data_IF_756063843028
#
_entry.id   IF_756063843028
#
_cell.length_a   1.000
_cell.length_b   1.000
_cell.length_c   1.000
_cell.angle_alpha   90.00
_cell.angle_beta   90.00
_cell.angle_gamma   90.00
#
_symmetry.space_group_name_H-M   'P 1'
#
loop_
_entity.id
_entity.type
_entity.pdbx_description
1 polymer ?
#
# COMPACT_ATOMS: atom_id res chain seq x y z
N UNK A 1 -14.04 12.69 -10.45
CA UNK A 1 -12.27 12.62 -11.05
C UNK A 1 -12.42 12.63 -13.01
N UNK A 2 -11.64 13.40 -13.08
CA UNK A 2 -10.84 13.72 -14.26
C UNK A 2 -10.44 12.96 -15.16
N UNK A 3 -10.48 13.02 -16.67
CA UNK A 3 -9.35 12.05 -17.05
C UNK A 3 -7.81 12.43 -16.86
N UNK A 4 -7.35 13.68 -17.05
CA UNK A 4 -6.21 14.05 -16.67
C UNK A 4 -5.49 13.43 -15.12
N UNK A 5 -6.56 13.74 -14.29
CA UNK A 5 -6.09 13.16 -13.23
C UNK A 5 -5.86 11.77 -13.20
N UNK A 6 -6.94 11.26 -13.29
CA UNK A 6 -6.36 9.34 -14.20
C UNK A 6 -5.17 8.84 -14.68
N UNK A 7 -4.70 9.93 -15.22
CA UNK A 7 -3.88 9.35 -16.32
C UNK A 7 -2.19 10.20 -15.72
N UNK A 8 -2.51 11.27 -14.66
CA UNK A 8 -1.61 11.19 -14.07
C UNK A 8 -0.92 10.50 -13.20
N UNK A 9 -2.53 9.85 -12.53
CA UNK A 9 -2.45 8.88 -11.21
C UNK A 9 -1.10 7.53 -11.74
N UNK A 10 -1.49 7.00 -13.10
CA UNK A 10 -1.30 6.13 -14.10
C UNK A 10 0.09 6.42 -14.33
N UNK A 11 0.43 7.37 -15.19
CA UNK A 11 1.88 7.56 -15.05
C UNK A 11 2.83 7.54 -13.93
N UNK A 12 2.38 8.06 -12.88
CA UNK A 12 2.62 7.77 -11.25
C UNK A 12 3.58 5.85 -10.90
N UNK A 13 2.52 5.37 -11.45
CA UNK A 13 2.23 3.96 -11.52
C UNK A 13 3.67 3.03 -12.19
N UNK A 14 3.62 3.57 -13.66
CA UNK A 14 5.11 3.21 -14.44
C UNK A 14 6.20 2.88 -13.65
N UNK A 15 6.55 3.83 -13.19
CA UNK A 15 7.69 3.45 -12.88
C UNK A 15 8.25 2.29 -11.57
N UNK A 16 6.77 2.34 -10.68
CA UNK A 16 6.81 1.24 -10.14
C UNK A 16 7.01 -0.31 -10.89
N UNK A 17 5.75 -0.33 -12.04
CA UNK A 17 5.31 -1.32 -12.84
C UNK A 17 6.79 -1.81 -14.11
N UNK A 18 8.00 -0.51 -14.31
CA UNK A 18 8.65 -0.73 -15.00
C UNK A 18 9.88 -1.88 -13.74
N UNK A 19 9.77 -1.56 -12.61
CA UNK A 19 10.86 -1.93 -11.47
C UNK A 19 10.52 -3.26 -11.31
N UNK A 20 9.36 -3.79 -11.47
CA UNK A 20 8.82 -5.03 -11.49
C UNK A 20 8.81 -5.45 -12.62
N UNK A 21 8.67 -5.39 -13.74
CA UNK A 21 8.83 -5.94 -15.21
C UNK A 21 10.47 -6.40 -14.96
N UNK A 22 11.23 -5.63 -14.63
CA UNK A 22 12.70 -5.71 -14.77
C UNK A 22 13.00 -6.74 -13.72
N UNK A 23 12.15 -7.02 -12.82
CA UNK A 23 12.48 -7.98 -11.68
C UNK A 23 11.93 -9.14 -11.78
N UNK A 24 10.60 -9.84 -12.94
CA UNK A 24 10.32 -10.38 -13.82
C UNK A 24 9.41 -10.24 -12.29
N UNK A 25 9.01 -9.53 -11.78
CA UNK A 25 8.08 -9.89 -10.23
C UNK A 25 6.49 -9.77 -10.69
N UNK A 26 6.07 -11.23 -10.39
CA UNK A 26 4.24 -11.19 -10.29
C UNK A 26 3.80 -10.41 -8.84
N UNK A 27 2.59 -9.67 -9.30
CA UNK A 27 2.17 -9.17 -8.16
C UNK A 27 0.73 -9.79 -7.82
N UNK A 28 0.45 -9.90 -6.36
CA UNK A 28 -0.82 -10.48 -5.92
C UNK A 28 -1.71 -9.84 -6.92
N UNK A 29 -3.15 -10.72 -6.93
CA UNK A 29 -4.11 -10.20 -7.47
C UNK A 29 -5.22 -11.73 -6.69
N UNK A 30 -5.95 -11.33 -5.54
CA UNK A 30 -6.70 -12.31 -5.39
C UNK A 30 -6.03 -13.43 -5.07
N UNK A 31 -6.65 -15.06 -5.13
CA UNK A 31 -5.52 -15.86 -4.97
C UNK A 31 -4.46 -16.08 -5.57
N UNK A 32 -4.44 -15.65 -7.11
CA UNK A 32 -3.79 -15.55 -8.30
C UNK A 32 -2.67 -14.35 -8.08
N UNK A 33 -1.28 -14.42 -9.01
CA UNK A 33 -0.28 -13.69 -9.20
C UNK A 33 -0.80 -13.33 -10.62
N UNK A 34 -0.09 -11.93 -10.87
CA UNK A 34 -0.21 -11.35 -12.23
C UNK A 34 1.13 -10.63 -12.54
N UNK A 35 1.68 -10.70 -14.15
CA UNK A 35 3.04 -10.40 -14.67
C UNK A 35 2.67 -9.01 -14.33
N UNK A 36 3.60 -7.89 -13.91
CA UNK A 36 3.48 -6.57 -13.80
C UNK A 36 3.54 -6.01 -15.48
N UNK A 37 3.80 -6.52 -16.74
CA UNK A 37 3.67 -6.28 -18.14
C UNK A 37 2.12 -6.48 -18.51
N UNK A 38 1.82 -7.50 -17.73
CA UNK A 38 -0.19 -7.38 -18.05
C UNK A 38 -0.83 -6.47 -17.45
N UNK A 39 -0.16 -6.39 -16.16
CA UNK A 39 -1.19 -4.62 -15.47
C UNK A 39 -1.15 -3.68 -16.52
N UNK A 40 0.59 -3.32 -16.31
CA UNK A 40 0.79 -1.95 -17.69
C UNK A 40 0.16 -2.17 -18.63
N UNK A 41 0.45 -3.18 -19.91
CA UNK A 41 -0.43 -3.44 -20.63
C UNK A 41 -1.95 -3.36 -20.83
N UNK A 42 -2.87 -3.67 -19.92
CA UNK A 42 -3.96 -3.60 -19.66
C UNK A 42 -4.52 -2.08 -19.53
N UNK A 43 -3.61 -1.20 -18.64
CA UNK A 43 -3.80 -0.08 -18.00
C UNK A 43 -3.56 0.75 -19.41
N UNK A 44 -2.60 0.92 -20.33
CA UNK A 44 -2.24 1.23 -21.20
C UNK A 44 -3.81 1.10 -22.18
N UNK A 45 -4.26 -0.35 -23.12
CA UNK A 45 -5.22 -0.71 -23.44
C UNK A 45 -6.24 0.15 -22.73
N UNK A 46 -6.23 0.40 -21.75
CA UNK A 46 -7.51 1.26 -20.93
C UNK A 46 -7.26 2.83 -21.61
N UNK A 47 -6.65 3.13 -20.99
CA UNK A 47 -6.51 4.61 -21.71
C UNK A 47 -6.92 4.77 -23.22
N UNK A 48 -6.45 4.00 -23.96
CA UNK A 48 -6.40 3.77 -25.60
C UNK A 48 -8.44 3.66 -25.58
N UNK A 49 -8.73 2.83 -25.06
CA UNK A 49 -10.24 2.83 -25.15
C UNK A 49 -11.46 4.17 -24.73
N UNK A 50 -10.57 4.92 -23.87
CA UNK A 50 -11.56 5.76 -22.69
C UNK A 50 -10.74 6.96 -23.56
N UNK A 51 -10.19 7.09 -25.12
CA UNK A 51 -10.04 8.02 -25.98
C UNK A 51 -10.38 7.48 -26.90
N UNK A 52 -10.78 6.63 -27.72
CA UNK A 52 -11.65 6.14 -28.37
C UNK A 52 -12.92 6.39 -28.52
N UNK A 53 -13.35 5.58 -27.23
CA UNK A 53 -14.89 5.75 -27.13
C UNK A 53 -15.50 6.93 -27.44
N UNK A 54 -16.84 6.97 -28.40
CA UNK A 54 -17.69 8.25 -28.69
C UNK A 54 -18.88 8.30 -27.83
N UNK A 55 -18.90 7.20 -26.72
CA UNK A 55 -20.12 7.65 -25.85
C UNK A 55 -19.59 6.13 -24.39
N UNK A 56 -20.54 6.34 -23.53
CA UNK A 56 -20.83 5.03 -22.79
C UNK A 56 -21.22 4.02 -23.20
N UNK A 57 -21.54 3.94 -23.72
CA UNK A 57 -22.31 2.49 -24.39
C UNK A 57 -21.21 2.08 -25.20
N UNK A 58 -19.94 2.62 -26.37
CA UNK A 58 -19.55 2.19 -27.07
C UNK A 58 -18.39 1.90 -26.10
N UNK A 59 -18.17 2.79 -24.94
CA UNK A 59 -17.25 2.14 -23.98
C UNK A 59 -17.23 0.87 -23.56
N UNK A 60 -18.37 0.94 -22.52
CA UNK A 60 -19.28 -0.57 -22.49
C UNK A 60 -18.88 -1.81 -22.98
N UNK A 61 -18.74 -1.62 -24.35
CA UNK A 61 -18.50 -2.57 -25.06
C UNK A 61 -17.43 -2.74 -25.19
N UNK A 62 -16.29 -1.93 -25.60
CA UNK A 62 -14.78 -1.99 -25.59
C UNK A 62 -14.56 -3.00 -24.38
N UNK A 63 -14.90 -2.10 -23.02
CA UNK A 63 -14.45 -2.88 -21.80
C UNK A 63 -14.97 -4.44 -21.65
N UNK A 64 -16.38 -4.92 -22.17
CA UNK A 64 -16.77 -6.13 -22.00
C UNK A 64 -15.88 -7.06 -23.54
N UNK A 65 -15.36 -6.31 -24.37
CA UNK A 65 -14.26 -7.18 -25.27
C UNK A 65 -13.03 -7.10 -24.94
N UNK A 66 -12.22 -6.38 -24.52
CA UNK A 66 -10.90 -5.75 -24.14
C UNK A 66 -10.71 -6.71 -22.81
N UNK A 67 -11.21 -6.94 -21.71
CA UNK A 67 -11.26 -6.83 -20.29
C UNK A 67 -11.78 -8.22 -19.88
N UNK A 68 -11.31 -8.96 -19.34
CA UNK A 68 -11.94 -9.86 -17.59
C UNK A 68 -12.57 -9.01 -16.55
N UNK A 69 -13.45 -8.80 -16.31
CA UNK A 69 -14.58 -8.46 -15.63
C UNK A 69 -14.96 -9.24 -14.44
N UNK A 70 -14.64 -8.92 -13.16
CA UNK A 70 -14.27 -9.44 -12.32
C UNK A 70 -15.63 -8.69 -11.04
N UNK A 71 -16.41 -9.80 -10.49
CA UNK A 71 -17.56 -9.42 -9.71
C UNK A 71 -16.90 -9.07 -8.06
N UNK A 72 -17.13 -8.17 -7.68
CA UNK A 72 -16.57 -7.52 -6.66
C UNK A 72 -17.54 -8.08 -5.35
N UNK A 73 -17.69 -9.26 -4.70
CA UNK A 73 -18.60 -10.17 -3.64
C UNK A 73 -19.13 -9.02 -2.37
N UNK A 74 -18.07 -8.21 -2.02
CA UNK A 74 -18.74 -7.56 -0.96
C UNK A 74 -18.51 -8.23 0.53
N UNK A 75 -19.05 -7.15 1.26
CA UNK A 75 -18.94 -8.15 2.73
C UNK A 75 -19.47 -9.17 3.02
N UNK A 76 -18.90 -10.65 3.41
CA UNK A 76 -19.55 -12.06 3.30
C UNK A 76 -20.35 -12.33 2.22
N UNK A 77 -20.18 -12.20 1.05
CA UNK A 77 -20.72 -12.31 -0.32
C UNK A 77 -22.09 -12.03 -0.47
N UNK A 78 -22.38 -10.82 0.23
CA UNK A 78 -23.98 -9.95 0.21
C UNK A 78 -24.27 -8.82 -0.13
N UNK A 79 -23.11 -8.56 -1.05
CA UNK A 79 -23.02 -7.41 -2.25
C UNK A 79 -22.76 -6.11 -1.67
N UNK A 80 -22.37 -5.51 -0.32
CA UNK A 80 -22.48 -4.70 0.46
C UNK A 80 -20.90 -4.39 0.33
N UNK A 81 -20.55 -3.37 -0.09
CA UNK A 81 -19.34 -2.73 -0.56
C UNK A 81 -19.40 -1.73 0.69
N UNK A 82 -17.87 -1.55 1.56
CA UNK A 82 -17.92 -0.64 2.22
C UNK A 82 -16.59 0.13 1.47
N UNK A 83 -17.22 1.79 1.22
CA UNK A 83 -15.90 2.84 0.84
C UNK A 83 -15.91 3.83 2.10
N UNK A 84 -14.55 3.77 2.51
CA UNK A 84 -13.66 4.35 3.57
C UNK A 84 -12.57 5.85 2.66
N UNK A 85 -12.33 6.69 3.35
CA UNK A 85 -11.47 7.65 2.74
C UNK A 85 -9.93 7.79 3.66
N UNK A 86 -8.79 7.64 3.09
CA UNK A 86 -8.05 8.40 3.91
C UNK A 86 -7.72 9.76 3.21
N UNK A 87 -6.38 10.90 4.65
CA UNK A 87 -6.14 11.60 3.95
C UNK A 87 -5.19 11.96 4.22
N UNK A 88 -4.27 12.78 3.96
CA UNK A 88 -2.16 13.21 3.93
C UNK A 88 -2.93 14.64 5.21
N UNK A 89 -2.87 14.40 6.28
CA UNK A 89 -2.85 15.74 7.30
C UNK A 89 -1.42 16.67 7.36
N UNK A 90 -1.88 17.96 6.72
CA UNK A 90 -0.92 18.87 7.39
C UNK A 90 -0.98 19.53 8.42
N UNK A 91 0.14 19.76 9.16
CA UNK A 91 0.70 20.20 10.79
C UNK A 91 1.62 21.42 10.07
N UNK A 92 1.24 22.75 10.66
CA UNK A 92 2.22 23.48 10.99
C UNK A 92 3.61 22.49 12.09
N UNK A 93 4.92 22.81 11.87
CA UNK A 93 6.09 22.12 13.09
C UNK A 93 7.24 22.80 12.92
N UNK A 94 7.75 23.04 13.84
CA UNK A 94 8.83 23.86 13.84
C UNK A 94 10.51 22.80 14.24
N UNK A 95 11.68 23.44 13.71
CA UNK A 95 12.74 22.36 14.16
C UNK A 95 12.91 22.73 15.25
N UNK A 96 12.63 23.36 16.30
CA UNK A 96 12.75 23.75 17.58
C UNK A 96 11.71 24.06 18.03
N UNK A 97 12.26 23.26 19.52
CA UNK A 97 11.04 22.85 20.66
C UNK A 97 10.77 24.23 21.64
N UNK A 98 9.94 24.64 21.46
CA UNK A 98 9.38 25.87 22.30
C UNK A 98 7.46 25.75 22.35
N UNK A 99 7.24 27.28 23.43
CA UNK A 99 5.95 26.86 24.08
C UNK A 99 4.33 26.09 23.08
N UNK A 100 4.74 26.47 22.30
CA UNK A 100 3.87 26.15 21.27
C UNK A 100 3.99 25.15 20.09
N UNK A 101 5.28 24.06 20.05
CA UNK A 101 5.67 23.16 19.36
C UNK A 101 6.53 22.12 20.60
N UNK A 102 5.66 21.68 21.24
CA UNK A 102 6.06 21.01 22.50
C UNK A 102 6.25 19.75 22.04
N UNK A 103 5.53 18.97 21.14
CA UNK A 103 5.32 17.67 21.16
C UNK A 103 6.58 17.30 19.87
N UNK A 104 7.27 16.16 19.93
CA UNK A 104 8.60 16.01 18.80
C UNK A 104 8.06 14.96 17.91
N UNK A 105 8.68 15.13 16.75
CA UNK A 105 8.24 13.66 15.85
C UNK A 105 9.82 12.85 15.68
N UNK A 106 9.22 11.80 16.17
CA UNK A 106 10.37 11.05 16.15
C UNK A 106 10.76 9.78 14.88
N UNK A 107 11.90 10.14 14.47
CA UNK A 107 12.74 9.24 13.59
C UNK A 107 12.72 7.67 14.24
N UNK A 108 13.02 6.30 13.38
CA UNK A 108 13.21 5.23 13.70
C UNK A 108 14.09 5.08 15.03
N UNK A 109 14.07 4.54 16.06
CA UNK A 109 15.12 4.63 17.24
C UNK A 109 15.74 3.83 16.79
N UNK A 110 17.42 3.68 16.34
CA UNK A 110 18.22 2.70 16.42
C UNK A 110 18.50 1.80 17.19
N UNK A 111 17.41 1.57 19.01
CA UNK A 111 16.97 0.28 19.19
C UNK A 111 16.14 -0.79 18.83
N UNK A 112 15.27 0.14 18.29
CA UNK A 112 13.86 -0.54 17.87
C UNK A 112 14.26 -1.73 16.87
N UNK A 113 14.08 -3.01 17.14
CA UNK A 113 14.30 -4.10 16.23
C UNK A 113 13.29 -5.06 16.06
N UNK A 114 13.30 -5.89 14.94
CA UNK A 114 12.40 -6.37 14.52
C UNK A 114 12.90 -7.85 14.31
N UNK A 115 11.81 -8.81 14.54
CA UNK A 115 12.56 -10.57 14.68
C UNK A 115 11.65 -11.35 14.31
N UNK A 116 11.66 -11.52 12.61
CA UNK A 116 10.67 -12.90 12.18
C UNK A 116 10.74 -13.89 13.38
N UNK A 117 9.64 -14.80 13.65
CA UNK A 117 9.69 -15.86 14.55
C UNK A 117 10.01 -16.95 13.76
N UNK A 118 9.46 -17.08 12.62
CA UNK A 118 9.64 -18.13 11.27
C UNK A 118 11.33 -18.04 11.35
N UNK A 119 12.38 -17.55 11.95
CA UNK A 119 13.90 -17.94 11.62
C UNK A 119 14.26 -19.01 12.75
N UNK A 120 13.11 -18.91 13.91
CA UNK A 120 13.84 -19.21 14.85
C UNK A 120 12.33 -20.72 15.22
N UNK A 121 11.40 -20.56 14.95
CA UNK A 121 10.36 -21.93 14.30
C UNK A 121 9.47 -21.84 13.24
N UNK A 122 10.01 -22.78 12.48
CA UNK A 122 8.82 -22.45 11.36
C UNK A 122 7.48 -22.67 11.59
N UNK A 123 7.05 -22.65 12.74
CA UNK A 123 5.28 -22.65 12.99
C UNK A 123 4.63 -21.49 13.60
N UNK A 124 5.57 -20.54 13.39
CA UNK A 124 5.98 -18.98 13.49
C UNK A 124 6.02 -17.88 12.69
N UNK A 125 6.07 -18.77 10.98
CA UNK A 125 5.91 -18.30 9.90
C UNK A 125 5.37 -17.10 9.62
N UNK A 126 6.00 -15.95 9.32
CA UNK A 126 5.15 -14.39 9.21
C UNK A 126 4.54 -13.92 11.14
N UNK A 127 4.99 -13.89 11.73
CA UNK A 127 4.55 -13.55 12.63
C UNK A 127 6.34 -12.82 12.86
N UNK A 128 5.69 -11.64 13.68
CA UNK A 128 6.89 -10.94 13.88
C UNK A 128 6.79 -10.16 15.46
N UNK A 129 7.93 -9.87 15.91
CA UNK A 129 7.62 -8.91 16.96
C UNK A 129 8.64 -7.86 16.92
N UNK A 130 8.37 -6.70 17.90
CA UNK A 130 8.85 -5.36 17.55
C UNK A 130 10.00 -5.24 19.36
N UNK A 131 11.05 -5.39 19.02
CA UNK A 131 11.74 -5.35 20.48
C UNK A 131 12.98 -4.60 20.73
N UNK A 132 13.28 -4.36 21.76
CA UNK A 132 14.42 -3.40 22.28
C UNK A 132 15.61 -4.96 23.18
N UNK A 133 16.96 -4.38 23.14
CA UNK A 133 17.75 -5.06 24.22
C UNK A 133 17.87 -4.01 25.62
N UNK A 134 17.45 -4.70 26.82
CA UNK A 134 17.69 -4.10 27.79
C UNK A 134 19.20 -4.47 28.23
N UNK A 135 20.12 -3.06 28.26
CA UNK A 135 21.55 -3.33 28.46
C UNK A 135 21.85 -3.61 29.71
N UNK A 136 21.09 -3.40 30.81
CA UNK A 136 21.51 -3.96 32.15
C UNK A 136 21.50 -5.09 32.33
N UNK A 137 20.13 -6.17 31.74
CA UNK A 137 20.11 -7.08 31.87
C UNK A 137 20.55 -8.16 30.11
N UNK A 138 21.13 -7.38 29.57
CA UNK A 138 21.13 -8.05 28.42
C UNK A 138 20.19 -9.49 27.60
N UNK A 139 18.73 -9.01 27.87
CA UNK A 139 17.67 -9.60 27.80
C UNK A 139 16.84 -8.44 26.44
N UNK A 140 16.05 -9.60 25.91
CA UNK A 140 14.86 -9.40 24.85
C UNK A 140 13.52 -8.49 25.43
N UNK A 141 13.53 -7.62 25.43
CA UNK A 141 12.25 -6.78 25.86
C UNK A 141 11.22 -6.39 24.90
N UNK A 142 10.01 -6.16 25.33
CA UNK A 142 9.25 -5.62 24.09
C UNK A 142 9.56 -4.11 23.98
N UNK A 143 9.23 -3.74 22.82
CA UNK A 143 9.41 -2.26 22.69
C UNK A 143 8.45 -1.16 23.43
N UNK A 144 8.93 0.17 23.73
CA UNK A 144 8.12 0.66 24.33
C UNK A 144 6.82 1.17 23.97
N UNK A 145 5.71 1.15 24.62
CA UNK A 145 4.36 1.52 24.37
C UNK A 145 4.21 3.04 24.11
N UNK A 146 3.33 3.43 23.30
CA UNK A 146 2.65 4.73 23.53
C UNK A 146 3.00 5.91 24.77
N UNK A 147 2.33 5.08 25.89
CA UNK A 147 2.48 5.95 27.21
C UNK A 147 3.88 5.99 27.47
N UNK A 148 4.61 5.02 26.99
CA UNK A 148 6.67 5.07 27.51
C UNK A 148 6.86 5.96 26.58
N UNK A 149 6.34 6.29 25.23
CA UNK A 149 7.39 6.96 24.47
C UNK A 149 6.73 8.44 24.50
N UNK A 150 5.69 9.02 25.34
CA UNK A 150 4.95 10.16 25.27
C UNK A 150 5.22 11.13 26.94
N UNK A 151 6.15 10.11 27.55
CA UNK A 151 5.46 10.38 29.09
C UNK A 151 6.93 11.03 29.09
#
# INVERSE_FOLDING_TARGET
>A
MDLASLKKAFEREKEFLSQKISSNQKLPFGRQRVGAELIKESAELFFEILGEARDAKELNRLIRKCFNIYLAYGQKGQGRVLFTGYYSPVHKASLSKHADYRYPLYLEPSDLKVAELGEFDPQLAGEKIVYRIDKKREEIVPYHTRRHIVQ
#
